data_IF_847153048058
#
_entry.id   IF_847153048058
#
_cell.length_a   1.000
_cell.length_b   1.000
_cell.length_c   1.000
_cell.angle_alpha   90.00
_cell.angle_beta   90.00
_cell.angle_gamma   90.00
#
_symmetry.space_group_name_H-M   'P 1'
#
loop_
_entity.id
_entity.type
_entity.pdbx_description
1 polymer ?
#
# COMPACT_ATOMS: atom_id res chain seq x y z
N UNK A 1 -18.76 6.81 33.28
CA UNK A 1 -18.20 6.33 32.02
C UNK A 1 -17.54 5.23 31.65
N UNK A 2 -17.17 4.73 32.75
CA UNK A 2 -16.39 3.43 32.46
C UNK A 2 -17.71 1.84 32.44
N UNK A 3 -18.13 2.20 33.87
CA UNK A 3 -19.10 1.54 33.27
C UNK A 3 -20.10 1.40 32.33
N UNK A 4 -21.12 2.27 31.62
CA UNK A 4 -21.75 2.17 31.30
C UNK A 4 -21.12 1.76 29.77
N UNK A 5 -19.47 2.01 29.14
CA UNK A 5 -19.04 1.72 28.03
C UNK A 5 -18.92 0.05 28.43
N UNK A 6 -18.58 -0.67 29.71
CA UNK A 6 -19.05 -2.44 29.75
C UNK A 6 -20.21 -2.94 29.28
N UNK A 7 -21.81 -2.37 30.08
CA UNK A 7 -22.55 -2.34 29.80
C UNK A 7 -23.11 -2.25 28.21
N UNK A 8 -22.43 -1.64 27.89
CA UNK A 8 -22.57 -1.50 25.84
C UNK A 8 -22.18 -2.58 25.05
N UNK A 9 -20.51 -3.15 26.06
CA UNK A 9 -20.05 -4.22 25.25
C UNK A 9 -20.67 -5.56 25.87
N UNK A 10 -21.61 -5.41 26.61
CA UNK A 10 -22.15 -6.76 27.08
C UNK A 10 -23.26 -7.13 26.44
N UNK A 11 -24.77 -5.59 25.84
CA UNK A 11 -25.36 -5.83 25.14
C UNK A 11 -25.04 -6.10 24.00
N UNK A 12 -24.07 -5.79 23.51
CA UNK A 12 -23.86 -6.12 21.97
C UNK A 12 -23.23 -7.56 21.52
N UNK A 13 -22.71 -8.40 23.19
CA UNK A 13 -21.96 -9.63 22.73
C UNK A 13 -23.85 -10.38 23.40
N UNK A 14 -24.39 -10.56 23.47
CA UNK A 14 -25.90 -11.15 23.99
C UNK A 14 -26.37 -11.13 22.56
N UNK A 15 -26.41 -10.12 21.19
CA UNK A 15 -26.84 -10.18 20.31
C UNK A 15 -26.05 -11.31 19.27
N UNK A 16 -25.41 -12.92 19.58
CA UNK A 16 -24.78 -13.50 18.83
C UNK A 16 -26.26 -13.74 18.29
N UNK A 17 -26.73 -12.82 17.20
CA UNK A 17 -27.74 -13.63 16.32
C UNK A 17 -27.06 -14.78 15.43
N UNK A 18 -27.98 -15.93 15.08
CA UNK A 18 -27.37 -16.65 14.38
C UNK A 18 -26.69 -16.55 12.97
N UNK A 19 -25.69 -15.60 12.65
CA UNK A 19 -25.05 -15.38 11.64
C UNK A 19 -24.53 -16.33 10.74
N UNK A 20 -25.24 -16.33 9.79
CA UNK A 20 -24.98 -17.06 8.78
C UNK A 20 -23.76 -16.82 7.44
N UNK A 21 -22.79 -17.24 8.30
CA UNK A 21 -21.51 -16.68 8.25
C UNK A 21 -21.61 -16.76 6.32
N UNK A 22 -21.32 -18.04 5.96
CA UNK A 22 -21.68 -18.21 4.30
C UNK A 22 -22.72 -17.02 3.37
N UNK A 23 -23.38 -16.56 4.14
CA UNK A 23 -24.36 -15.27 3.51
C UNK A 23 -23.50 -13.88 3.77
N UNK A 24 -23.23 -13.92 4.89
CA UNK A 24 -22.66 -12.51 5.21
C UNK A 24 -21.46 -12.27 4.09
N UNK A 25 -20.61 -13.54 3.96
CA UNK A 25 -19.71 -13.42 3.11
C UNK A 25 -19.51 -13.27 1.59
N UNK A 26 -20.87 -13.76 1.50
CA UNK A 26 -21.68 -13.85 0.10
C UNK A 26 -21.89 -12.06 -0.15
N UNK A 27 -22.40 -11.64 0.81
CA UNK A 27 -22.88 -9.91 1.06
C UNK A 27 -21.64 -9.44 0.50
N UNK A 28 -21.09 -9.04 1.27
CA UNK A 28 -20.19 -8.59 1.12
C UNK A 28 -19.21 -8.48 0.03
N UNK A 29 -19.01 -10.00 -0.77
CA UNK A 29 -18.01 -10.61 -1.86
C UNK A 29 -19.00 -9.62 -2.94
N UNK A 30 -20.27 -9.24 -3.36
CA UNK A 30 -20.82 -8.75 -3.89
C UNK A 30 -20.73 -6.77 -3.63
N UNK A 31 -20.19 -6.51 -2.68
CA UNK A 31 -20.12 -5.16 -2.58
C UNK A 31 -19.10 -4.35 -3.69
N UNK A 32 -18.84 -3.40 -4.68
CA UNK A 32 -18.37 -3.28 -5.43
C UNK A 32 -17.09 -2.47 -4.96
N UNK A 33 -17.75 -2.09 -3.82
CA UNK A 33 -16.31 -0.69 -2.86
C UNK A 33 -15.48 -1.77 -2.30
N UNK A 34 -15.44 -2.80 -1.59
CA UNK A 34 -15.13 -3.63 -1.11
C UNK A 34 -13.55 -4.38 -1.92
N UNK A 35 -14.32 -4.62 -3.38
CA UNK A 35 -13.17 -4.72 -4.99
C UNK A 35 -12.37 -3.66 -4.98
N UNK A 36 -13.15 -2.68 -4.93
CA UNK A 36 -11.74 -1.42 -5.68
C UNK A 36 -11.05 -0.97 -4.10
N UNK A 37 -11.71 -0.76 -2.47
CA UNK A 37 -10.47 -1.03 -1.39
C UNK A 37 -9.28 -2.21 -1.56
N UNK A 38 -9.71 -3.60 -2.31
CA UNK A 38 -8.72 -4.29 -2.32
C UNK A 38 -8.12 -4.30 -3.47
N UNK A 39 -8.36 -3.43 -3.98
CA UNK A 39 -7.24 -3.20 -5.31
C UNK A 39 -6.79 -2.28 -5.03
N UNK A 40 -7.06 -1.05 -4.36
CA UNK A 40 -6.04 0.35 -3.57
C UNK A 40 -5.24 -0.58 -3.17
N UNK A 41 -5.13 -1.65 -2.19
CA UNK A 41 -4.45 -2.10 -0.93
C UNK A 41 -3.37 -3.05 -1.72
N UNK A 42 -3.90 -4.08 -2.59
CA UNK A 42 -2.69 -4.81 -2.95
C UNK A 42 -1.81 -3.91 -3.80
N UNK A 43 -2.09 -2.85 -4.87
CA UNK A 43 -1.43 -1.75 -5.41
C UNK A 43 -0.75 -1.00 -4.72
N UNK A 44 -1.10 -0.55 -3.26
CA UNK A 44 -0.04 0.26 -2.41
C UNK A 44 0.73 -0.91 -1.65
N UNK A 45 0.44 -2.04 -1.66
CA UNK A 45 1.15 -2.70 -0.77
C UNK A 45 2.15 -3.25 -2.43
N UNK A 46 2.03 -3.41 -3.10
CA UNK A 46 3.01 -3.91 -4.19
C UNK A 46 4.16 -2.76 -3.99
N UNK A 47 3.67 -1.47 -4.02
CA UNK A 47 4.81 -0.21 -4.41
C UNK A 47 5.66 -0.51 -3.11
N UNK A 48 5.10 -0.72 -1.74
CA UNK A 48 5.85 -0.44 -0.58
C UNK A 48 6.93 -2.11 -0.68
N UNK A 49 6.37 -2.83 -0.91
CA UNK A 49 7.36 -4.01 -1.01
C UNK A 49 8.55 -4.10 -1.77
N UNK A 50 8.08 -3.23 -3.07
CA UNK A 50 9.04 -3.11 -3.94
C UNK A 50 10.13 -2.52 -3.20
N UNK A 51 10.51 -1.66 -2.18
CA UNK A 51 11.18 -1.04 -1.48
C UNK A 51 12.03 -1.67 -0.88
N UNK A 52 11.78 -3.18 -0.37
CA UNK A 52 13.06 -4.08 -0.19
C UNK A 52 13.86 -4.68 -0.62
N UNK A 53 13.50 -4.18 -2.38
CA UNK A 53 14.98 -4.57 -3.56
C UNK A 53 15.55 -3.30 -3.58
N UNK A 54 15.14 -1.98 -2.77
CA UNK A 54 16.45 -1.02 -2.81
C UNK A 54 17.96 -1.39 -2.53
N UNK A 55 18.03 -2.16 -1.09
CA UNK A 55 19.28 -2.52 -0.67
C UNK A 55 20.33 -3.08 -1.67
N UNK A 56 19.56 -4.27 -2.22
CA UNK A 56 20.02 -5.26 -3.25
C UNK A 56 20.74 -4.26 -4.42
N UNK A 57 19.46 -3.66 -4.85
CA UNK A 57 19.63 -2.47 -6.39
C UNK A 57 20.69 -1.83 -6.01
N UNK A 58 20.82 -0.88 -4.96
CA UNK A 58 22.06 0.24 -4.48
C UNK A 58 23.00 -0.60 -4.61
N UNK A 59 23.32 -1.88 -3.80
CA UNK A 59 24.40 -2.58 -4.25
C UNK A 59 25.10 -2.64 -4.94
N UNK A 60 24.41 -3.24 -6.27
CA UNK A 60 24.59 -4.37 -7.24
C UNK A 60 24.98 -3.43 -8.26
N UNK A 61 23.95 -2.43 -8.14
CA UNK A 61 23.92 -1.58 -9.73
C UNK A 61 24.56 0.04 -9.66
N UNK A 62 25.13 0.14 -8.31
CA UNK A 62 25.95 1.70 -7.81
C UNK A 62 26.83 1.28 -7.03
N UNK A 63 27.00 0.23 -6.95
CA UNK A 63 28.55 -0.05 -6.03
C UNK A 63 28.41 0.60 -4.49
N UNK A 64 27.07 0.88 -3.88
CA UNK A 64 27.54 1.40 -2.77
C UNK A 64 27.84 0.12 -1.84
N UNK A 65 28.43 0.61 -0.64
CA UNK A 65 29.19 -0.01 0.42
C UNK A 65 27.96 -0.65 1.57
N UNK A 66 27.70 -1.90 1.75
CA UNK A 66 26.42 -2.56 2.76
C UNK A 66 26.19 -1.49 3.79
N UNK A 67 27.38 -0.74 4.13
CA UNK A 67 27.15 0.64 5.63
C UNK A 67 26.11 1.37 4.70
N UNK A 68 26.39 2.12 3.58
CA UNK A 68 25.79 2.81 2.80
C UNK A 68 24.61 2.45 2.61
N UNK A 69 24.38 1.84 2.30
CA UNK A 69 22.78 0.99 2.07
C UNK A 69 22.10 0.94 3.39
N UNK A 70 22.90 0.37 4.40
CA UNK A 70 22.13 0.13 5.69
C UNK A 70 21.93 1.91 5.97
N UNK A 71 22.51 2.87 5.95
CA UNK A 71 22.45 3.87 6.28
C UNK A 71 21.04 4.84 5.58
N UNK A 72 20.97 4.22 4.53
CA UNK A 72 19.85 4.70 3.30
C UNK A 72 18.73 4.13 4.04
N UNK A 73 18.56 3.10 4.04
CA UNK A 73 17.49 1.91 4.52
C UNK A 73 16.58 2.39 5.61
N UNK A 74 17.84 2.91 6.83
CA UNK A 74 17.51 3.20 7.67
C UNK A 74 16.65 4.57 7.76
N UNK A 75 17.40 5.30 6.84
CA UNK A 75 16.78 6.72 6.91
C UNK A 75 15.35 6.79 6.02
N UNK A 76 15.38 5.82 5.25
CA UNK A 76 13.88 5.26 4.78
C UNK A 76 13.28 4.91 5.70
N UNK A 77 13.32 4.08 6.87
CA UNK A 77 12.45 4.04 7.74
C UNK A 77 11.38 4.95 8.48
N UNK A 78 12.66 6.43 8.65
CA UNK A 78 12.17 7.23 9.34
C UNK A 78 10.90 7.72 8.52
N UNK A 79 10.73 7.95 7.36
CA UNK A 79 9.87 8.26 6.54
C UNK A 79 8.47 7.20 6.56
N UNK A 80 8.66 6.72 7.73
CA UNK A 80 6.69 5.64 8.25
C UNK A 80 6.39 6.95 8.78
N UNK A 81 7.14 7.19 10.59
CA UNK A 81 6.26 8.32 10.80
C UNK A 81 5.74 9.40 10.30
N UNK A 82 6.21 10.04 9.36
CA UNK A 82 6.53 11.13 8.72
C UNK A 82 5.69 10.97 7.56
N UNK A 83 5.60 9.88 6.82
CA UNK A 83 4.49 9.74 5.45
C UNK A 83 3.16 9.31 6.51
N UNK A 84 3.02 8.89 7.29
CA UNK A 84 1.37 8.50 7.63
C UNK A 84 1.13 9.51 8.58
N UNK A 85 2.06 10.10 9.14
CA UNK A 85 1.17 11.29 10.11
C UNK A 85 0.45 12.64 8.81
N UNK A 86 1.42 12.71 8.21
CA UNK A 86 1.07 13.75 7.20
C UNK A 86 0.60 12.92 5.94
N UNK A 87 -0.10 11.97 5.64
CA UNK A 87 -0.82 11.63 5.03
C UNK A 87 -2.03 11.51 5.62
N UNK A 88 -1.97 11.10 6.65
CA UNK A 88 -3.54 11.01 7.68
C UNK A 88 -4.01 12.68 8.11
N UNK A 89 -3.27 13.61 8.04
CA UNK A 89 -3.32 15.42 8.21
C UNK A 89 -4.66 15.52 7.16
N UNK A 90 -4.12 15.17 5.89
CA UNK A 90 -3.97 15.97 4.32
C UNK A 90 -5.33 14.79 4.26
N UNK A 91 -5.95 13.89 4.86
CA UNK A 91 -6.71 12.96 4.31
C UNK A 91 -8.00 13.46 5.09
N UNK A 92 -7.53 14.09 6.63
CA UNK A 92 -8.38 14.81 7.36
C UNK A 92 -8.82 15.62 6.75
N UNK A 93 -8.43 16.41 5.94
CA UNK A 93 -8.80 17.89 5.65
C UNK A 93 -9.97 18.00 4.09
N UNK A 94 -9.32 16.99 3.24
CA UNK A 94 -9.83 16.72 2.47
C UNK A 94 -10.74 15.14 1.98
N UNK A 95 -10.69 14.42 1.31
CA UNK A 95 -10.52 12.58 1.55
C UNK A 95 -10.10 11.64 1.57
N UNK A 96 -9.75 10.67 2.07
CA UNK A 96 -9.10 9.61 2.26
C UNK A 96 -8.68 9.06 0.60
N UNK A 97 -9.63 8.87 -0.15
CA UNK A 97 -9.78 8.72 -1.23
C UNK A 97 -8.60 9.11 -2.64
N UNK A 98 -8.91 10.68 -2.21
CA UNK A 98 -7.97 11.40 -3.08
C UNK A 98 -6.92 11.40 -2.67
N UNK A 99 -6.54 11.72 -1.18
CA UNK A 99 -5.28 11.51 -1.26
C UNK A 99 -4.49 10.51 -1.19
N UNK A 100 -5.56 9.07 -1.35
CA UNK A 100 -4.77 7.76 -1.60
C UNK A 100 -4.50 7.85 -3.30
N UNK A 101 -5.63 8.14 -3.87
CA UNK A 101 -5.06 8.06 -5.52
C UNK A 101 -3.67 9.12 -5.47
N UNK A 102 -3.90 10.20 -5.24
CA UNK A 102 -2.70 11.26 -5.38
C UNK A 102 -1.44 10.67 -4.88
N UNK A 103 -0.83 10.05 -3.85
CA UNK A 103 -0.41 8.85 -3.27
C UNK A 103 0.09 8.23 -4.16
N UNK A 104 -1.07 7.45 -4.70
CA UNK A 104 -0.45 5.79 -5.72
C UNK A 104 -0.01 6.21 -6.95
N UNK A 105 -0.24 7.58 -7.49
CA UNK A 105 0.18 8.07 -8.52
C UNK A 105 1.60 8.44 -8.33
N UNK A 106 1.80 9.48 -7.33
CA UNK A 106 3.62 10.34 -6.87
C UNK A 106 3.86 8.75 -7.01
N UNK A 107 4.12 8.08 -6.02
CA UNK A 107 4.44 6.55 -5.73
C UNK A 107 5.07 5.99 -6.57
N UNK A 108 3.80 5.62 -7.57
CA UNK A 108 3.79 5.04 -9.08
C UNK A 108 4.82 5.67 -9.97
N UNK A 109 5.21 7.12 -10.19
CA UNK A 109 5.86 8.11 -10.75
C UNK A 109 7.36 7.86 -10.47
N UNK A 110 7.49 8.17 -8.85
CA UNK A 110 8.98 7.53 -8.29
C UNK A 110 9.10 6.38 -8.39
N UNK A 111 8.70 5.68 -8.57
CA UNK A 111 9.19 4.24 -8.64
C UNK A 111 9.70 3.87 -10.27
N UNK A 112 8.71 4.55 -11.18
CA UNK A 112 9.24 4.53 -12.58
C UNK A 112 10.58 5.48 -12.91
N UNK A 113 10.66 6.27 -12.21
CA UNK A 113 11.91 7.24 -12.32
C UNK A 113 13.27 6.70 -11.51
N UNK A 114 12.90 5.79 -10.38
CA UNK A 114 13.76 4.89 -9.92
C UNK A 114 14.34 3.64 -10.72
N UNK A 115 13.19 3.35 -11.65
CA UNK A 115 14.24 2.36 -12.44
C UNK A 115 14.54 2.86 -13.97
N UNK A 116 14.78 4.00 -14.50
CA UNK A 116 15.37 4.66 -15.37
C UNK A 116 16.68 5.74 -14.84
N UNK A 117 16.33 5.76 -13.37
CA UNK A 117 17.94 6.34 -12.81
C UNK A 117 18.84 5.71 -13.42
N UNK A 118 20.11 6.90 -14.04
CA UNK A 118 21.46 6.49 -14.89
C UNK A 118 22.09 6.01 -13.16
N UNK A 119 23.18 5.00 -13.80
CA UNK A 119 24.03 4.48 -12.72
C UNK A 119 25.08 5.28 -12.29
N UNK A 120 25.29 6.13 -13.09
CA UNK A 120 25.73 7.67 -12.89
C UNK A 120 25.49 8.36 -11.97
N UNK A 121 24.38 8.58 -11.90
CA UNK A 121 23.66 9.64 -11.08
C UNK A 121 24.45 10.25 -9.47
N UNK A 122 24.57 11.23 -9.27
CA UNK A 122 25.05 11.56 -7.91
C UNK A 122 24.42 10.68 -6.60
N UNK A 123 24.92 10.72 -5.66
CA UNK A 123 24.02 10.00 -4.69
C UNK A 123 23.41 9.87 -4.15
N UNK A 124 23.63 11.76 -3.74
CA UNK A 124 22.23 12.32 -3.24
C UNK A 124 21.39 12.59 -4.19
N UNK A 125 20.79 12.58 -5.44
CA UNK A 125 20.10 12.10 -6.10
C UNK A 125 19.25 11.14 -5.76
N UNK A 126 19.84 9.62 -5.82
CA UNK A 126 19.41 8.68 -5.12
C UNK A 126 18.63 8.26 -3.69
N UNK A 127 19.82 9.07 -2.54
CA UNK A 127 19.47 9.33 -1.59
C UNK A 127 17.61 10.05 -1.89
N UNK A 128 17.60 11.00 -1.93
CA UNK A 128 16.13 11.91 -2.47
C UNK A 128 15.13 10.67 -2.49
N UNK A 129 15.80 10.48 -4.32
CA UNK A 129 14.51 9.32 -4.66
C UNK A 129 14.15 8.46 -3.51
N UNK A 130 15.01 7.67 -3.23
CA UNK A 130 14.58 6.43 -1.96
C UNK A 130 13.80 7.08 -1.27
N UNK A 131 14.20 8.41 -0.83
CA UNK A 131 13.48 8.06 0.71
C UNK A 131 12.09 9.14 0.49
N UNK A 132 12.02 9.47 -1.13
CA UNK A 132 10.47 10.00 -1.11
C UNK A 132 10.02 9.29 -1.66
N UNK A 133 10.20 8.03 -2.41
CA UNK A 133 9.61 6.97 -2.36
C UNK A 133 9.32 6.44 -1.07
N UNK A 134 9.98 6.18 0.14
CA UNK A 134 10.04 5.70 1.11
C UNK A 134 8.83 6.76 1.53
N UNK A 135 8.70 7.66 1.97
CA UNK A 135 7.81 9.02 2.30
C UNK A 135 5.75 8.86 1.57
N UNK A 136 6.46 8.35 0.30
CA UNK A 136 5.14 8.36 -0.40
C UNK A 136 4.26 6.93 -0.05
N UNK A 137 5.04 5.53 0.31
CA UNK A 137 4.71 4.28 0.29
C UNK A 137 4.40 4.57 1.32
N UNK A 138 4.79 5.17 2.63
CA UNK A 138 4.48 4.81 3.76
C UNK A 138 3.20 5.84 4.15
N UNK A 139 2.51 6.76 3.28
CA UNK A 139 1.73 7.57 2.72
C UNK A 139 0.67 6.84 3.05
N UNK A 140 0.89 6.05 1.95
CA UNK A 140 -0.14 5.11 1.13
C UNK A 140 -1.01 4.12 2.14
N UNK A 141 -0.19 3.57 3.20
CA UNK A 141 0.24 2.50 3.95
C UNK A 141 -0.99 3.34 5.27
N UNK A 142 -0.98 4.59 5.57
CA UNK A 142 -1.68 5.63 6.74
C UNK A 142 -2.96 5.87 6.37
N UNK A 143 -3.09 5.75 4.65
CA UNK A 143 -4.38 6.24 4.22
C UNK A 143 -5.41 4.65 4.04
N UNK A 144 -4.72 3.69 3.56
CA UNK A 144 -5.66 3.12 2.57
C UNK A 144 -6.91 2.63 3.58
N UNK A 145 -6.36 2.10 4.19
CA UNK A 145 -7.46 1.63 5.45
C UNK A 145 -8.85 2.58 6.17
N UNK A 146 -8.70 3.75 5.90
CA UNK A 146 -9.48 5.08 6.19
C UNK A 146 -10.47 4.65 5.11
N UNK A 147 -9.96 4.59 3.61
CA UNK A 147 -10.84 4.25 2.31
C UNK A 147 -12.24 3.37 3.24
N UNK A 148 -12.08 2.47 3.76
CA UNK A 148 -12.69 1.44 4.52
C UNK A 148 -14.34 2.24 4.81
N UNK A 149 -14.37 2.94 5.69
CA UNK A 149 -15.01 4.15 6.57
C UNK A 149 -16.20 4.48 5.09
N UNK A 150 -15.39 5.09 4.28
CA UNK A 150 -16.31 5.63 3.21
C UNK A 150 -17.41 4.47 2.37
N UNK A 151 -16.57 3.09 2.42
CA UNK A 151 -17.53 2.32 1.64
C UNK A 151 -18.94 1.50 2.42
N UNK A 152 -18.94 2.36 3.36
CA UNK A 152 -20.87 1.58 4.25
C UNK A 152 -20.87 0.69 3.99
N UNK A 153 -19.88 0.01 4.83
CA UNK A 153 -20.29 -1.59 5.26
C UNK A 153 -20.55 -2.02 6.05
N UNK A 154 -21.90 -2.44 6.57
CA UNK A 154 -22.52 -2.73 8.05
C UNK A 154 -21.74 -3.01 9.29
N UNK A 155 -22.03 -2.36 10.17
CA UNK A 155 -20.77 -2.77 11.42
C UNK A 155 -20.35 -4.08 11.86
N UNK A 156 -21.70 -4.91 11.33
CA UNK A 156 -22.06 -6.58 12.15
C UNK A 156 -21.16 -7.38 11.01
N UNK A 157 -20.25 -6.74 9.59
CA UNK A 157 -19.86 -7.32 8.80
C UNK A 157 -18.63 -7.12 8.54
N UNK A 158 -18.12 -5.53 8.86
CA UNK A 158 -17.03 -4.67 9.18
C UNK A 158 -15.68 -5.56 9.12
N UNK A 159 -15.67 -6.16 10.15
CA UNK A 159 -14.96 -7.32 10.30
C UNK A 159 -14.21 -8.19 9.73
N UNK A 160 -14.94 -8.84 9.02
CA UNK A 160 -15.33 -9.78 7.56
C UNK A 160 -14.77 -8.94 6.79
N UNK A 161 -15.36 -7.96 6.16
CA UNK A 161 -14.33 -7.06 4.91
C UNK A 161 -13.10 -6.77 5.23
N UNK A 162 -13.07 -6.59 7.00
CA UNK A 162 -11.41 -6.12 6.83
C UNK A 162 -10.30 -7.77 6.42
N UNK A 163 -11.09 -8.82 7.19
CA UNK A 163 -10.47 -9.93 6.88
C UNK A 163 -10.38 -10.11 5.24
N UNK A 164 -11.27 -9.93 4.27
CA UNK A 164 -11.29 -10.43 2.85
C UNK A 164 -10.18 -9.21 2.11
N UNK A 165 -10.68 -8.09 2.67
CA UNK A 165 -9.67 -7.45 1.96
C UNK A 165 -8.16 -7.62 2.19
N UNK A 166 -8.38 -7.57 3.56
CA UNK A 166 -6.65 -8.50 4.26
C UNK A 166 -5.57 -9.31 3.20
N UNK A 167 -6.87 -9.86 3.51
CA UNK A 167 -6.15 -11.51 2.79
C UNK A 167 -5.95 -11.35 1.21
N UNK A 168 -6.68 -10.51 0.22
CA UNK A 168 -5.88 -10.02 -0.86
C UNK A 168 -5.01 -8.86 -0.73
N UNK A 169 -5.18 -7.98 0.11
CA UNK A 169 -4.27 -7.06 -0.37
C UNK A 169 -2.72 -7.25 0.38
N UNK A 170 -2.61 -8.08 0.71
CA UNK A 170 -1.28 -8.68 1.46
C UNK A 170 -0.56 -9.80 0.53
N UNK A 171 -1.67 -10.34 -0.15
CA UNK A 171 -1.14 -11.51 -1.33
C UNK A 171 -0.19 -11.10 -2.08
N UNK A 172 0.52 -10.13 -2.25
CA UNK A 172 1.92 -9.41 -2.92
C UNK A 172 3.18 -9.80 -2.16
N UNK A 173 3.03 -10.02 -0.78
CA UNK A 173 4.11 -10.84 -0.31
C UNK A 173 4.41 -12.13 -0.60
N UNK A 174 3.67 -12.63 -0.93
CA UNK A 174 3.58 -14.29 -1.76
C UNK A 174 4.16 -14.43 -3.32
N UNK A 175 3.29 -13.70 -3.83
CA UNK A 175 3.58 -14.01 -5.18
C UNK A 175 4.96 -12.66 -5.59
N UNK A 176 5.15 -12.26 -5.20
CA UNK A 176 6.23 -10.92 -5.61
C UNK A 176 7.45 -11.38 -5.35
N UNK A 177 7.75 -11.86 -4.43
CA UNK A 177 9.15 -12.58 -4.09
C UNK A 177 9.43 -14.05 -5.66
N UNK A 178 7.88 -14.64 -5.91
CA UNK A 178 7.99 -15.60 -7.00
C UNK A 178 8.16 -15.19 -8.25
N UNK A 179 8.00 -13.76 -8.61
CA UNK A 179 8.25 -13.02 -9.77
C UNK A 179 9.51 -12.58 -9.75
N UNK A 180 9.98 -11.94 -8.73
CA UNK A 180 11.29 -11.28 -8.87
C UNK A 180 12.74 -11.42 -9.63
N UNK A 181 12.25 -12.94 -8.54
CA UNK A 181 13.63 -13.68 -8.37
C UNK A 181 14.20 -14.76 -9.89
N UNK A 182 12.81 -15.52 -10.74
CA UNK A 182 13.22 -15.72 -11.71
C UNK A 182 13.94 -14.45 -12.56
N UNK A 183 12.65 -13.36 -12.51
CA UNK A 183 13.20 -12.49 -13.15
C UNK A 183 14.32 -11.16 -13.04
N UNK A 184 14.98 -11.32 -12.29
CA UNK A 184 16.43 -10.93 -11.91
C UNK A 184 17.59 -11.94 -12.09
N UNK A 185 17.12 -13.09 -12.14
CA UNK A 185 17.87 -14.27 -12.76
C UNK A 185 18.29 -14.33 -14.06
N UNK A 186 17.08 -14.04 -15.07
CA UNK A 186 17.01 -14.35 -15.98
C UNK A 186 17.56 -12.73 -17.10
N UNK A 187 16.83 -11.69 -16.35
CA UNK A 187 17.61 -10.02 -16.65
C UNK A 187 18.97 -9.77 -15.61
N UNK A 188 19.95 -10.29 -15.10
CA UNK A 188 20.63 -9.43 -14.33
C UNK A 188 21.22 -8.50 -14.74
N UNK A 189 21.19 -7.25 -13.63
CA UNK A 189 22.12 -6.24 -13.31
C UNK A 189 20.91 -5.32 -13.48
N UNK A 190 21.10 -4.46 -14.20
CA UNK A 190 19.69 -3.07 -13.97
C UNK A 190 18.49 -3.38 -14.91
N UNK A 191 18.83 -3.98 -15.92
CA UNK A 191 17.28 -4.48 -16.85
C UNK A 191 16.43 -5.03 -15.72
N UNK A 192 16.93 -5.98 -15.28
CA UNK A 192 15.76 -6.83 -14.20
C UNK A 192 14.73 -5.91 -13.44
N UNK A 193 15.48 -5.14 -12.78
CA UNK A 193 15.42 -4.06 -11.53
C UNK A 193 14.11 -2.72 -12.21
N UNK A 194 14.76 -2.86 -13.69
CA UNK A 194 13.81 -1.68 -14.75
C UNK A 194 12.47 -2.61 -14.97
N UNK A 195 12.68 -3.76 -15.40
CA UNK A 195 10.96 -4.66 -15.42
C UNK A 195 10.36 -4.77 -14.21
N UNK A 196 10.77 -4.85 -13.39
CA UNK A 196 10.14 -5.30 -11.63
C UNK A 196 9.91 -4.00 -11.46
N UNK A 197 10.32 -2.88 -11.50
CA UNK A 197 9.87 -1.50 -10.71
C UNK A 197 8.93 -1.25 -11.70
N UNK A 198 8.83 -0.86 -13.10
CA UNK A 198 8.03 -0.62 -13.91
C UNK A 198 6.64 -1.01 -14.62
N UNK A 199 7.04 -2.74 -13.76
CA UNK A 199 5.39 -3.49 -13.76
C UNK A 199 4.96 -3.06 -12.19
N UNK A 200 5.44 -3.22 -11.05
CA UNK A 200 4.96 -2.53 -10.23
C UNK A 200 4.34 -0.70 -9.83
N UNK A 201 5.44 -0.12 -11.06
CA UNK A 201 4.69 1.27 -10.89
C UNK A 201 3.44 1.32 -12.07
N UNK A 202 3.16 0.44 -13.05
CA UNK A 202 1.77 0.12 -13.52
C UNK A 202 1.10 -0.57 -12.93
N UNK A 203 1.24 -0.97 -12.04
CA UNK A 203 -0.08 -1.80 -10.80
C UNK A 203 -0.20 -0.64 -10.04
N UNK A 204 0.25 0.37 -9.63
CA UNK A 204 0.18 1.47 -8.55
C UNK A 204 -0.80 2.54 -9.39
N UNK A 205 -0.79 2.46 -10.67
CA UNK A 205 -1.69 3.54 -11.53
C UNK A 205 -3.15 2.64 -11.67
N UNK A 206 -3.18 1.60 -11.45
CA UNK A 206 -4.06 0.57 -11.60
C UNK A 206 -4.84 0.91 -10.01
N UNK A 207 -4.82 0.80 -9.23
CA UNK A 207 -4.64 0.90 -7.46
C UNK A 207 -5.33 2.97 -7.70
N UNK A 208 -4.74 3.68 -8.33
CA UNK A 208 -5.10 5.14 -8.08
C UNK A 208 -6.29 5.55 -9.11
N UNK A 209 -6.42 4.90 -10.17
CA UNK A 209 -7.66 4.48 -10.75
C UNK A 209 -9.07 3.67 -10.01
N UNK A 210 -8.60 3.12 -9.27
CA UNK A 210 -9.82 2.05 -8.38
C UNK A 210 -9.95 3.40 -7.54
N UNK A 211 -8.73 3.92 -6.49
CA UNK A 211 -9.01 4.95 -5.78
C UNK A 211 -9.94 6.12 -5.46
N UNK A 212 -9.89 6.67 -7.39
CA UNK A 212 -10.59 7.54 -8.30
C UNK A 212 -11.69 7.06 -8.13
N UNK A 213 -12.10 5.90 -8.73
CA UNK A 213 -13.60 5.32 -8.39
C UNK A 213 -13.80 5.03 -7.45
N UNK A 214 -13.31 5.43 -6.49
CA UNK A 214 -14.40 5.20 -5.34
C UNK A 214 -14.35 5.90 -4.55
N UNK A 215 -14.07 7.36 -5.43
CA UNK A 215 -14.29 8.91 -4.88
C UNK A 215 -16.09 9.54 -5.58
N UNK A 216 -16.54 8.47 -6.54
CA UNK A 216 -17.57 8.68 -7.42
C UNK A 216 -18.75 8.54 -7.06
N UNK A 217 -19.91 9.42 -6.22
CA UNK A 217 -20.87 8.97 -5.37
C UNK A 217 -21.49 7.90 -6.72
N UNK A 218 -21.95 7.11 -5.35
CA UNK A 218 -22.86 5.65 -6.04
C UNK A 218 -23.94 6.07 -6.75
N UNK A 219 -23.71 6.00 -8.37
CA UNK A 219 -24.82 5.85 -8.79
C UNK A 219 -25.90 4.52 -8.59
#
# INVERSE_FOLDING_TARGET
VYKRQLDDFEDDNTKVTNTNFIADLKTILKHRAIWLCAICIICGYQLFYATYSFSAYLQQNFGLTAVAVGTITVAKLWMRPIGGITAGFVADWSSPEKVLSILLIAASISLGIMAFLPTNSAIIVMILVVLLIGFLTYGVRGVYWATLAGCNVPNKTKGLAIGVISMIGYFPEFYLPLISAPLLEYYPGVLGYQIYYLMISFCGLIGAYAAYLLMKPKS
#
